data_IF_005122120882
#
_entry.id   IF_005122120882
#
_cell.length_a   1.000
_cell.length_b   1.000
_cell.length_c   1.000
_cell.angle_alpha   90.00
_cell.angle_beta   90.00
_cell.angle_gamma   90.00
#
_symmetry.space_group_name_H-M   'P 1'
#
loop_
_entity.id
_entity.type
_entity.pdbx_description
1 polymer ?
#
# COMPACT_ATOMS: atom_id res chain seq x y z
N UNK A 1 -11.99 20.39 12.56
CA UNK A 1 -12.73 19.14 10.94
C UNK A 1 -10.64 18.51 11.21
N UNK A 2 -10.71 17.31 11.78
CA UNK A 2 -9.34 16.90 11.45
C UNK A 2 -9.33 16.23 10.29
N UNK A 3 -8.15 16.47 9.37
CA UNK A 3 -7.96 16.09 8.11
C UNK A 3 -7.93 14.67 8.02
N UNK A 4 -9.07 14.12 7.18
CA UNK A 4 -8.71 12.87 6.77
C UNK A 4 -7.27 12.26 6.13
N UNK A 5 -6.71 12.15 7.34
CA UNK A 5 -5.12 11.72 6.89
C UNK A 5 -5.71 10.40 6.19
N UNK A 6 -4.91 10.19 5.06
CA UNK A 6 -5.20 8.64 4.11
C UNK A 6 -4.25 7.50 4.87
N UNK A 7 -3.45 7.85 5.57
CA UNK A 7 -2.06 6.92 6.91
C UNK A 7 -3.33 6.42 7.47
N UNK A 8 -4.41 7.66 8.18
CA UNK A 8 -5.21 7.09 9.51
C UNK A 8 -6.12 6.18 8.64
N UNK A 9 -6.56 5.81 8.00
CA UNK A 9 -7.47 4.94 7.61
C UNK A 9 -6.50 3.57 6.70
N UNK A 10 -5.39 3.85 6.68
CA UNK A 10 -4.58 2.35 6.41
C UNK A 10 -4.54 1.56 8.14
N UNK A 11 -4.11 2.54 8.36
CA UNK A 11 -4.05 2.11 10.14
C UNK A 11 -4.68 1.66 10.88
N UNK A 12 -6.33 2.22 10.40
CA UNK A 12 -7.53 1.81 11.10
C UNK A 12 -7.58 0.27 10.25
N UNK A 13 -7.57 0.29 8.90
CA UNK A 13 -8.15 -0.98 7.96
C UNK A 13 -7.12 -2.65 8.72
N UNK A 14 -5.76 -1.92 8.80
CA UNK A 14 -4.83 -2.59 9.03
C UNK A 14 -5.54 -3.38 11.22
N UNK A 15 -5.66 -2.38 11.53
CA UNK A 15 -6.21 -2.62 12.94
C UNK A 15 -7.43 -3.17 12.93
N UNK A 16 -8.37 -3.13 12.03
CA UNK A 16 -9.60 -4.03 12.42
C UNK A 16 -8.79 -5.54 11.34
N UNK A 17 -8.42 -6.03 10.45
CA UNK A 17 -8.05 -7.03 10.10
C UNK A 17 -7.22 -7.75 11.70
N UNK A 18 -6.24 -7.33 11.94
CA UNK A 18 -5.85 -7.70 13.03
C UNK A 18 -6.28 -7.98 14.20
N UNK A 19 -7.78 -7.70 14.62
CA UNK A 19 -8.51 -7.92 15.33
C UNK A 19 -9.53 -9.12 14.80
N UNK A 20 -9.52 -8.86 13.74
CA UNK A 20 -10.78 -10.13 12.95
C UNK A 20 -9.27 -11.20 13.29
N UNK A 21 -8.13 -11.22 13.12
CA UNK A 21 -7.70 -12.61 13.15
C UNK A 21 -7.59 -13.23 14.21
N UNK A 22 -7.42 -11.68 15.66
CA UNK A 22 -7.49 -12.49 16.86
C UNK A 22 -8.48 -13.23 17.04
N UNK A 23 -9.59 -12.50 17.08
CA UNK A 23 -11.53 -13.33 16.71
C UNK A 23 -11.29 -14.55 16.18
N UNK A 24 -10.68 -14.80 14.94
CA UNK A 24 -10.65 -16.17 14.08
C UNK A 24 -9.89 -17.33 14.63
N UNK A 25 -8.72 -17.01 15.47
CA UNK A 25 -7.54 -17.75 16.45
C UNK A 25 -8.27 -17.80 17.67
N UNK A 26 -9.25 -17.11 18.26
CA UNK A 26 -9.98 -17.04 19.70
C UNK A 26 -11.02 -18.86 19.45
N UNK A 27 -11.05 -18.80 18.00
CA UNK A 27 -12.41 -19.58 17.74
C UNK A 27 -11.63 -20.88 17.40
N UNK A 28 -10.24 -21.24 17.03
CA UNK A 28 -9.86 -22.17 16.81
C UNK A 28 -8.72 -22.94 17.94
N UNK A 29 -8.35 -24.41 17.93
CA UNK A 29 -8.14 -25.12 19.20
C UNK A 29 -6.71 -25.25 19.12
N UNK A 30 -6.13 -24.18 18.52
CA UNK A 30 -4.70 -23.95 18.14
C UNK A 30 -4.07 -24.06 19.46
N UNK A 31 -2.50 -24.37 20.10
CA UNK A 31 -1.83 -23.78 20.84
C UNK A 31 -1.74 -22.14 20.95
N UNK A 32 -1.69 -21.52 22.11
CA UNK A 32 -1.63 -19.95 21.97
C UNK A 32 -0.51 -19.36 21.15
N UNK A 33 0.69 -20.10 21.41
CA UNK A 33 2.38 -19.91 20.34
C UNK A 33 1.55 -19.18 18.59
N UNK A 34 0.42 -20.79 18.62
CA UNK A 34 0.20 -20.83 17.05
C UNK A 34 -0.79 -19.76 16.55
N UNK A 35 -1.42 -19.44 17.26
CA UNK A 35 -2.19 -18.42 17.31
C UNK A 35 -1.43 -16.60 17.56
N UNK A 36 -0.40 -16.45 18.07
CA UNK A 36 0.18 -15.17 17.78
C UNK A 36 1.28 -15.22 16.42
N UNK A 37 1.37 -16.37 16.05
CA UNK A 37 1.93 -16.70 14.95
C UNK A 37 0.83 -16.16 13.73
N UNK A 38 -0.16 -16.63 13.75
CA UNK A 38 -1.22 -16.68 12.60
C UNK A 38 -1.55 -15.08 12.93
N UNK A 39 -1.34 -14.20 13.70
CA UNK A 39 -2.14 -13.07 13.99
C UNK A 39 -0.97 -11.96 13.07
N UNK A 40 0.34 -12.56 13.61
CA UNK A 40 1.49 -11.72 12.91
C UNK A 40 1.74 -12.02 11.56
N UNK A 41 1.45 -13.55 11.21
CA UNK A 41 1.44 -13.15 9.38
C UNK A 41 0.03 -12.26 8.50
N UNK A 42 -1.24 -12.53 9.34
CA UNK A 42 -2.34 -11.66 9.09
C UNK A 42 -1.85 -9.71 9.03
N UNK A 43 -1.34 -9.55 9.63
CA UNK A 43 -0.77 -8.24 10.13
C UNK A 43 0.16 -8.12 8.85
N UNK A 44 1.55 -8.61 8.77
CA UNK A 44 2.23 -8.65 7.59
C UNK A 44 1.48 -8.66 6.36
N UNK A 45 0.58 -10.00 5.87
CA UNK A 45 -0.40 -9.99 4.91
C UNK A 45 -0.67 -8.41 4.24
N UNK A 46 -1.65 -8.27 5.13
CA UNK A 46 -2.44 -6.78 5.47
C UNK A 46 -1.83 -5.64 5.49
N UNK A 47 -0.28 -5.42 6.06
CA UNK A 47 0.61 -4.01 5.24
C UNK A 47 1.08 -4.81 4.15
N UNK A 48 1.65 -6.02 3.71
CA UNK A 48 1.67 -5.98 2.01
C UNK A 48 0.89 -6.03 1.17
N UNK A 49 -0.40 -6.09 1.33
CA UNK A 49 -1.36 -5.75 0.30
C UNK A 49 -2.01 -4.18 0.15
N UNK A 50 -2.07 -3.62 0.99
CA UNK A 50 -2.33 -2.37 1.60
C UNK A 50 -1.13 -1.42 1.20
N UNK A 51 0.22 -1.89 0.90
CA UNK A 51 1.42 -1.30 0.51
C UNK A 51 2.00 -1.91 -1.09
N UNK A 52 1.28 -2.66 -1.54
CA UNK A 52 1.58 -2.84 -2.71
C UNK A 52 1.44 -1.96 -3.76
N UNK A 53 -0.09 -1.36 -3.80
CA UNK A 53 0.44 -0.60 -5.40
C UNK A 53 1.12 1.07 -4.77
N UNK A 54 1.61 1.21 -3.58
CA UNK A 54 2.08 2.46 -3.06
C UNK A 54 3.71 1.79 -3.50
N UNK A 55 4.17 0.83 -3.40
CA UNK A 55 5.63 0.09 -3.62
C UNK A 55 5.47 0.27 -5.31
N UNK A 56 4.58 -0.18 -5.65
CA UNK A 56 4.77 -0.14 -7.09
C UNK A 56 4.89 0.99 -7.88
N UNK A 57 4.20 2.50 -7.36
CA UNK A 57 4.24 3.63 -7.73
C UNK A 57 5.70 3.96 -7.12
N UNK A 58 5.76 4.11 -5.93
CA UNK A 58 7.18 4.31 -5.74
C UNK A 58 8.38 3.48 -7.05
N UNK A 59 8.05 2.49 -7.22
CA UNK A 59 9.22 1.65 -7.92
C UNK A 59 9.01 2.33 -9.35
N UNK A 60 8.27 2.60 -10.07
CA UNK A 60 7.57 3.38 -11.16
C UNK A 60 8.29 4.87 -11.12
N UNK A 61 8.27 5.46 -10.51
CA UNK A 61 8.49 6.81 -10.28
C UNK A 61 10.26 6.75 -10.04
N UNK A 62 11.09 6.19 -9.26
CA UNK A 62 12.34 5.36 -9.60
C UNK A 62 12.65 5.04 -10.83
N UNK A 63 12.22 4.30 -11.32
CA UNK A 63 12.60 4.23 -12.65
C UNK A 63 12.60 5.16 -13.80
N UNK A 64 11.73 6.05 -13.47
CA UNK A 64 10.98 7.41 -14.65
C UNK A 64 12.62 8.30 -13.92
N UNK A 65 12.60 8.85 -12.60
CA UNK A 65 13.44 9.14 -12.60
C UNK A 65 15.18 8.83 -12.97
N UNK A 66 15.42 7.40 -12.89
CA UNK A 66 16.84 7.19 -13.67
C UNK A 66 17.03 7.40 -14.94
N UNK A 67 15.80 7.29 -16.00
CA UNK A 67 15.63 7.29 -16.99
C UNK A 67 15.58 8.62 -17.46
N UNK A 68 15.41 10.07 -17.04
CA UNK A 68 15.68 11.23 -16.77
C UNK A 68 16.93 11.37 -16.36
N UNK A 69 17.56 11.32 -15.53
CA UNK A 69 18.88 11.27 -14.86
C UNK A 69 19.88 10.55 -15.68
N UNK A 70 19.69 9.67 -16.93
CA UNK A 70 20.51 8.67 -17.45
C UNK A 70 20.89 9.64 -18.37
N UNK A 71 20.24 11.28 -18.98
CA UNK A 71 20.55 12.19 -19.83
C UNK A 71 20.08 11.73 -21.61
N UNK A 72 19.63 10.14 -21.60
CA UNK A 72 19.46 9.76 -22.77
C UNK A 72 18.12 10.60 -23.83
N UNK A 73 17.21 11.39 -22.47
CA UNK A 73 15.93 12.11 -23.12
C UNK A 73 16.47 13.64 -23.40
N UNK A 74 15.77 14.12 -24.37
CA UNK A 74 15.75 15.63 -24.33
C UNK A 74 14.69 16.49 -23.56
N UNK A 75 15.21 17.82 -23.27
CA UNK A 75 14.19 18.20 -22.35
C UNK A 75 12.96 18.27 -22.20
N UNK A 76 12.59 18.02 -23.37
CA UNK A 76 10.56 18.09 -23.63
C UNK A 76 10.21 16.92 -23.42
N UNK A 77 10.90 15.44 -23.55
CA UNK A 77 10.95 14.13 -23.80
C UNK A 77 11.18 13.95 -22.29
N UNK A 78 11.81 14.41 -21.24
CA UNK A 78 11.80 14.48 -20.02
C UNK A 78 10.88 15.14 -19.22
N UNK A 79 10.17 16.41 -19.75
CA UNK A 79 9.22 17.02 -19.31
C UNK A 79 8.07 16.28 -19.69
N UNK A 80 7.84 15.01 -21.06
CA UNK A 80 6.54 14.82 -20.97
C UNK A 80 6.32 13.38 -20.46
N UNK A 81 7.81 12.46 -19.92
CA UNK A 81 7.64 11.43 -19.14
C UNK A 81 7.10 11.39 -17.74
N UNK A 82 8.15 12.59 -17.23
CA UNK A 82 7.54 13.10 -15.54
C UNK A 82 6.01 13.42 -15.60
N UNK A 83 5.31 13.87 -16.82
CA UNK A 83 4.27 14.29 -16.71
C UNK A 83 2.82 13.30 -16.74
N UNK A 84 3.21 12.29 -17.85
CA UNK A 84 2.92 11.07 -17.65
C UNK A 84 2.92 9.99 -16.49
N UNK A 85 4.46 9.97 -15.93
CA UNK A 85 4.31 9.53 -14.57
C UNK A 85 3.62 10.19 -13.54
N UNK A 86 3.05 11.24 -13.49
CA UNK A 86 2.43 11.94 -12.16
C UNK A 86 1.01 11.68 -12.72
N UNK A 87 0.42 12.22 -13.68
CA UNK A 87 -0.97 11.32 -14.36
C UNK A 87 -1.11 10.27 -14.43
N UNK A 88 -0.46 9.13 -14.10
CA UNK A 88 -0.76 7.77 -13.73
C UNK A 88 -0.55 7.69 -12.68
N UNK A 89 -0.69 8.07 -11.42
CA UNK A 89 -0.79 8.03 -10.45
C UNK A 89 -2.36 7.18 -10.20
N UNK A 90 -1.96 5.46 -9.52
CA UNK A 90 -2.99 5.06 -9.34
C UNK A 90 -4.12 5.77 -8.11
N UNK A 91 -5.30 6.46 -8.47
CA UNK A 91 -6.45 6.95 -7.22
C UNK A 91 -6.56 5.81 -6.21
N UNK A 92 -5.80 5.85 -5.80
CA UNK A 92 -5.47 5.29 -4.33
C UNK A 92 -6.88 5.47 -3.55
N UNK A 93 -7.39 6.84 -3.72
CA UNK A 93 -8.93 7.13 -3.57
C UNK A 93 -10.03 6.49 -4.11
N UNK A 94 -10.18 5.63 -4.80
CA UNK A 94 -11.53 5.38 -5.87
C UNK A 94 -11.85 3.62 -5.15
N UNK A 95 -11.30 3.32 -4.07
CA UNK A 95 -11.56 2.15 -3.76
C UNK A 95 -12.43 1.81 -2.33
N UNK A 96 -13.09 3.08 -2.01
CA UNK A 96 -13.91 3.06 -0.76
C UNK A 96 -15.41 3.09 -0.93
N UNK A 97 -15.78 3.09 -2.77
CA UNK A 97 -17.35 2.97 -2.49
C UNK A 97 -17.35 1.19 -3.36
N UNK A 98 -17.07 0.27 -2.40
CA UNK A 98 -17.75 -0.63 -3.09
C UNK A 98 -18.06 -1.66 -1.93
N UNK A 99 -19.49 -1.40 -1.58
CA UNK A 99 -19.31 -2.90 -0.26
C UNK A 99 -19.15 -2.70 1.26
#
# INVERSE_FOLDING_TARGET
MPKNNPNTERYIAIARACLKAINDTAADSGSREDKIQAVYQAIDKAFQAEFADYRQSVAIMATVLERIASGELDADQAAKLARQTIEQKPDSAKNNQMH
#
